data_IF_620851622672
#
_entry.id   IF_620851622672
#
_cell.length_a   1.000
_cell.length_b   1.000
_cell.length_c   1.000
_cell.angle_alpha   90.00
_cell.angle_beta   90.00
_cell.angle_gamma   90.00
#
_symmetry.space_group_name_H-M   'P 1'
#
loop_
_entity.id
_entity.type
_entity.pdbx_description
1 polymer ?
#
# COMPACT_ATOMS: atom_id res chain seq x y z
N UNK A 1 13.22 26.04 4.21
CA UNK A 1 12.02 26.62 4.20
C UNK A 1 11.12 25.59 3.79
N UNK A 2 11.11 24.18 3.47
CA UNK A 2 10.27 23.33 3.37
C UNK A 2 9.77 22.61 4.63
N UNK A 3 10.77 22.65 5.52
CA UNK A 3 10.42 21.87 6.50
C UNK A 3 9.78 22.30 7.79
N UNK A 4 10.04 23.80 7.77
CA UNK A 4 8.31 24.50 8.62
C UNK A 4 7.35 24.73 8.29
N UNK A 5 7.01 24.49 7.25
CA UNK A 5 5.63 24.53 6.00
C UNK A 5 5.46 22.76 6.53
N UNK A 6 6.18 21.95 6.24
CA UNK A 6 5.34 20.73 6.70
C UNK A 6 5.20 20.37 8.26
N UNK A 7 5.38 21.11 9.21
CA UNK A 7 5.58 21.09 10.18
C UNK A 7 4.43 21.97 10.98
N UNK A 8 4.15 22.91 10.25
CA UNK A 8 2.56 23.32 10.37
C UNK A 8 1.83 23.25 9.82
N UNK A 9 1.29 22.04 8.34
CA UNK A 9 0.84 21.83 7.92
C UNK A 9 0.45 19.92 8.28
N UNK A 10 1.47 19.66 8.77
CA UNK A 10 1.47 18.00 8.99
C UNK A 10 0.72 17.45 8.16
N UNK A 11 0.48 16.10 7.81
CA UNK A 11 -0.28 15.32 7.24
C UNK A 11 -1.34 16.05 6.36
N UNK A 12 -1.29 16.60 6.87
CA UNK A 12 -2.91 17.41 6.00
C UNK A 12 -4.63 16.72 6.93
N UNK A 13 -4.22 15.57 7.72
CA UNK A 13 -5.50 15.04 8.64
C UNK A 13 -5.97 16.13 9.27
N UNK A 14 -5.38 17.22 9.94
CA UNK A 14 -5.85 18.12 10.74
C UNK A 14 -6.66 19.11 9.75
N UNK A 15 -6.91 18.80 8.45
CA UNK A 15 -7.58 20.13 7.45
C UNK A 15 -9.00 19.41 6.99
N UNK A 16 -10.31 19.76 7.69
CA UNK A 16 -11.36 19.63 7.58
C UNK A 16 -11.56 19.00 5.46
N UNK A 17 -11.22 20.12 4.49
CA UNK A 17 -11.19 19.91 3.30
C UNK A 17 -10.36 19.07 3.21
N UNK A 18 -8.92 18.60 3.32
CA UNK A 18 -8.37 17.74 2.92
C UNK A 18 -9.14 16.43 3.68
N UNK A 19 -9.25 16.02 4.48
CA UNK A 19 -9.91 14.64 5.00
C UNK A 19 -11.11 15.35 3.85
N UNK A 20 -12.18 15.61 3.87
CA UNK A 20 -13.40 15.65 3.02
C UNK A 20 -12.57 15.20 1.10
N UNK A 21 -11.80 15.44 0.69
CA UNK A 21 -11.29 15.25 -0.30
C UNK A 21 -10.83 13.81 -0.35
N UNK A 22 -9.83 13.39 0.57
CA UNK A 22 -9.25 12.07 0.68
C UNK A 22 -10.44 11.28 0.99
N UNK A 23 -11.78 11.17 1.93
CA UNK A 23 -12.79 10.75 2.13
C UNK A 23 -13.34 10.25 0.53
N UNK A 24 -13.59 11.21 -0.21
CA UNK A 24 -14.49 10.96 -1.82
C UNK A 24 -13.15 10.16 -2.76
N UNK A 25 -12.54 10.66 -2.47
CA UNK A 25 -11.34 9.55 -3.43
C UNK A 25 -10.89 8.18 -2.92
N UNK A 26 -11.57 7.96 -1.06
CA UNK A 26 -10.98 6.50 -1.01
C UNK A 26 -12.68 5.69 -1.15
N UNK A 27 -13.61 6.26 -0.75
CA UNK A 27 -15.10 5.61 -1.04
C UNK A 27 -15.50 5.66 -2.85
N UNK A 28 -14.79 6.43 -3.44
CA UNK A 28 -15.35 6.06 -4.80
C UNK A 28 -13.62 5.13 -5.58
N UNK A 29 -12.17 5.02 -5.03
CA UNK A 29 -11.56 4.16 -5.35
C UNK A 29 -12.06 2.18 -5.09
N UNK A 30 -12.71 2.58 -3.52
CA UNK A 30 -12.87 1.35 -3.08
C UNK A 30 -14.12 0.27 -3.41
N UNK A 31 -14.88 0.68 -4.52
CA UNK A 31 -16.05 0.91 -4.96
C UNK A 31 -16.09 -0.65 -6.09
N UNK A 32 -15.17 -0.09 -6.85
CA UNK A 32 -14.64 -1.26 -8.35
C UNK A 32 -14.08 -2.08 -7.65
N UNK A 33 -14.55 -3.00 -8.36
CA UNK A 33 -13.98 -4.34 -7.74
C UNK A 33 -13.03 -4.83 -9.01
N UNK A 34 -11.73 -5.29 -8.11
CA UNK A 34 -10.59 -5.79 -9.16
C UNK A 34 -10.74 -7.38 -9.79
N UNK A 35 -11.05 -6.98 -11.17
CA UNK A 35 -10.62 -8.14 -12.06
C UNK A 35 -9.99 -8.61 -12.89
N UNK A 36 -9.58 -9.99 -12.51
CA UNK A 36 -8.26 -10.49 -13.84
C UNK A 36 -9.03 -10.93 -14.80
N UNK A 37 -8.31 -10.70 -16.48
CA UNK A 37 -9.03 -10.86 -17.56
C UNK A 37 -8.15 -11.47 -17.85
N UNK A 38 -8.14 -12.22 -19.12
CA UNK A 38 -7.27 -13.09 -20.38
C UNK A 38 -7.95 -12.60 -21.04
N UNK A 39 -6.82 -12.02 -22.15
CA UNK A 39 -7.12 -11.50 -23.80
C UNK A 39 -7.40 -13.09 -24.36
N UNK A 40 -8.73 -13.11 -25.52
CA UNK A 40 -8.76 -14.37 -26.43
C UNK A 40 -8.92 -14.40 -27.46
N UNK A 41 -8.95 -13.01 -28.30
CA UNK A 41 -8.94 -12.35 -29.19
C UNK A 41 -8.75 -10.98 -29.39
N UNK A 42 -8.40 -10.03 -30.66
CA UNK A 42 -8.14 -8.99 -30.69
C UNK A 42 -10.03 -8.03 -30.09
N UNK A 43 -9.38 -7.76 -28.90
CA UNK A 43 -10.99 -7.13 -28.27
C UNK A 43 -11.41 -7.82 -27.59
N UNK A 44 -11.86 -9.35 -27.59
CA UNK A 44 -12.16 -10.11 -26.67
C UNK A 44 -11.67 -10.49 -25.46
N UNK A 45 -12.17 -10.03 -24.24
CA UNK A 45 -11.86 -10.58 -22.81
C UNK A 45 -12.36 -11.70 -21.44
N UNK A 46 -11.71 -12.77 -21.56
CA UNK A 46 -12.94 -13.41 -20.90
C UNK A 46 -12.34 -13.12 -19.15
N UNK A 47 -13.39 -13.20 -18.59
CA UNK A 47 -13.20 -12.47 -16.58
C UNK A 47 -12.57 -14.09 -16.28
N UNK A 48 -11.78 -14.30 -15.32
CA UNK A 48 -10.84 -14.68 -14.65
C UNK A 48 -11.26 -14.75 -13.51
N UNK A 49 -12.88 -15.34 -13.04
CA UNK A 49 -13.02 -15.09 -11.56
C UNK A 49 -12.60 -15.87 -9.84
N UNK A 50 -12.04 -17.16 -10.83
CA UNK A 50 -11.21 -18.46 -10.12
C UNK A 50 -9.69 -17.87 -9.72
N UNK A 51 -9.18 -16.67 -10.22
CA UNK A 51 -7.79 -16.00 -11.07
C UNK A 51 -7.00 -16.24 -9.22
N UNK A 52 -5.87 -16.96 -8.53
CA UNK A 52 -5.39 -16.58 -7.54
C UNK A 52 -5.01 -14.98 -6.97
N UNK A 53 -4.53 -14.52 -8.02
CA UNK A 53 -4.75 -12.80 -8.23
C UNK A 53 -6.03 -12.19 -7.36
N UNK A 54 -6.95 -12.70 -7.89
CA UNK A 54 -8.46 -11.93 -7.74
C UNK A 54 -9.00 -11.92 -6.48
N UNK A 55 -8.37 -13.71 -6.21
CA UNK A 55 -8.93 -13.89 -4.85
C UNK A 55 -7.66 -13.19 -3.76
N UNK A 56 -6.80 -12.90 -4.04
CA UNK A 56 -5.71 -12.37 -2.97
C UNK A 56 -5.87 -11.24 -2.78
N UNK A 57 -6.29 -10.39 -3.86
CA UNK A 57 -6.58 -8.84 -3.85
C UNK A 57 -7.98 -8.81 -2.92
N UNK A 58 -9.10 -9.61 -3.68
CA UNK A 58 -10.59 -9.50 -3.06
C UNK A 58 -10.24 -10.03 -1.31
N UNK A 59 -9.34 -11.00 -0.70
CA UNK A 59 -9.11 -11.11 0.52
C UNK A 59 -7.16 -10.96 0.89
N UNK A 60 -7.16 -10.09 1.07
CA UNK A 60 -5.04 -9.64 0.99
C UNK A 60 -5.00 -10.50 2.19
N UNK A 61 -5.70 -10.59 3.34
CA UNK A 61 -5.25 -11.74 4.48
C UNK A 61 -6.45 -11.82 5.63
N UNK A 62 -6.35 -12.67 6.73
CA UNK A 62 -6.94 -12.64 7.54
C UNK A 62 -8.11 -11.26 8.24
N UNK A 63 -7.33 -10.35 8.23
CA UNK A 63 -7.84 -9.54 9.09
C UNK A 63 -8.41 -8.02 7.62
N UNK A 64 -8.09 -8.07 6.83
CA UNK A 64 -8.24 -7.14 5.31
C UNK A 64 -9.05 -7.26 4.75
N UNK A 65 -10.38 -6.95 4.50
CA UNK A 65 -11.14 -6.69 3.21
C UNK A 65 -10.11 -6.31 1.93
N UNK A 66 -10.49 -6.84 0.80
CA UNK A 66 -9.85 -5.92 -0.60
C UNK A 66 -10.39 -4.02 -0.69
N UNK A 67 -11.63 -3.90 -0.33
CA UNK A 67 -11.92 -2.67 -0.40
C UNK A 67 -11.12 -2.38 1.14
N UNK A 68 -10.98 -2.67 2.08
CA UNK A 68 -10.05 -2.26 2.99
C UNK A 68 -8.71 -1.47 2.29
N UNK A 69 -8.43 -2.88 1.42
CA UNK A 69 -6.57 -2.62 1.18
C UNK A 69 -7.10 -1.34 0.02
N UNK A 70 -7.94 -1.45 -0.97
CA UNK A 70 -8.19 -0.39 -1.92
C UNK A 70 -7.85 0.65 -1.25
N UNK A 71 -8.87 1.00 -0.20
CA UNK A 71 -8.81 2.26 1.02
C UNK A 71 -7.40 3.03 1.27
N UNK A 72 -6.52 1.82 2.15
CA UNK A 72 -5.56 1.83 2.84
C UNK A 72 -4.33 2.80 1.55
N UNK A 73 -4.77 1.59 0.21
CA UNK A 73 -3.82 2.53 -0.64
C UNK A 73 -3.82 3.73 -0.94
N UNK A 74 -5.07 4.14 -1.59
CA UNK A 74 -5.43 5.42 -2.15
C UNK A 74 -5.28 6.13 -1.28
N UNK A 75 -5.38 5.99 0.55
CA UNK A 75 -5.22 7.10 1.11
C UNK A 75 -3.78 7.58 1.48
N UNK A 76 -2.93 6.08 1.59
CA UNK A 76 -1.27 6.48 1.73
C UNK A 76 -0.77 7.11 0.25
N UNK A 77 -1.11 7.05 -0.31
CA UNK A 77 -0.64 7.36 -2.19
C UNK A 77 -0.91 8.80 -1.86
N UNK A 78 -2.43 9.27 -1.65
CA UNK A 78 -2.58 10.47 -1.47
C UNK A 78 -1.86 11.47 -0.45
N UNK A 79 -2.35 11.06 1.12
CA UNK A 79 -1.61 11.34 2.08
C UNK A 79 0.16 11.56 2.50
N UNK A 80 0.68 10.72 1.50
CA UNK A 80 1.98 10.06 2.10
C UNK A 80 3.36 10.50 0.61
N UNK A 81 2.55 10.07 -0.61
CA UNK A 81 3.07 9.56 -2.08
C UNK A 81 3.53 8.90 -2.11
N UNK A 82 3.44 7.76 -1.05
CA UNK A 82 4.04 6.34 -1.32
C UNK A 82 2.64 5.16 -0.46
N UNK A 83 2.58 3.72 -0.98
CA UNK A 83 1.57 3.19 -0.22
C UNK A 83 2.70 1.55 -0.20
N UNK A 84 2.98 0.67 0.33
CA UNK A 84 3.85 -0.40 0.29
C UNK A 84 2.90 -1.65 1.09
N UNK A 85 3.32 -2.17 0.09
CA UNK A 85 2.76 -3.89 0.41
C UNK A 85 3.82 -4.65 1.09
N UNK A 86 3.50 -5.69 1.91
CA UNK A 86 4.82 -7.20 2.04
C UNK A 86 3.87 -8.02 1.80
N UNK A 87 4.32 -8.73 0.61
CA UNK A 87 4.37 -9.56 0.30
C UNK A 87 4.68 -11.31 1.22
N UNK A 88 3.60 -11.90 1.82
CA UNK A 88 4.28 -13.19 1.88
C UNK A 88 4.09 -14.32 1.03
N UNK A 89 5.16 -15.08 1.54
CA UNK A 89 4.92 -16.01 0.62
C UNK A 89 5.05 -17.33 1.00
N UNK A 90 4.63 -18.22 0.49
CA UNK A 90 4.62 -19.87 1.14
C UNK A 90 6.01 -20.55 0.62
N UNK A 91 6.34 -21.29 1.15
CA UNK A 91 7.47 -22.83 0.75
C UNK A 91 7.94 -22.89 -0.95
N UNK A 92 6.50 -22.39 -1.46
CA UNK A 92 6.86 -22.47 -2.95
C UNK A 92 6.93 -21.24 -3.58
N UNK A 93 7.03 -20.09 -2.90
CA UNK A 93 7.69 -18.95 -3.53
C UNK A 93 6.17 -17.88 -3.64
N UNK A 94 4.66 -18.71 -4.10
CA UNK A 94 3.87 -17.85 -4.03
C UNK A 94 3.74 -16.99 -2.95
N UNK A 95 2.68 -15.76 -3.70
CA UNK A 95 2.21 -14.48 -2.44
C UNK A 95 0.63 -15.39 -2.06
N UNK A 96 1.11 -15.54 -0.99
CA UNK A 96 -0.01 -15.80 0.01
C UNK A 96 -1.01 -15.04 0.69
N UNK A 97 -0.54 -13.36 0.95
CA UNK A 97 -0.91 -12.75 1.60
C UNK A 97 -0.26 -11.39 1.30
N UNK A 98 -1.07 -10.18 1.29
CA UNK A 98 -0.36 -8.98 1.40
C UNK A 98 -0.59 -8.48 2.49
N UNK A 99 0.14 -7.96 2.93
CA UNK A 99 -0.18 -6.78 4.49
C UNK A 99 0.19 -5.32 3.96
N UNK A 100 -0.60 -4.51 4.44
CA UNK A 100 -0.36 -3.04 4.03
C UNK A 100 1.02 -2.63 5.20
N UNK A 101 1.48 -2.11 5.00
CA UNK A 101 2.78 -1.23 6.03
C UNK A 101 2.75 0.24 5.85
N UNK A 102 2.80 0.96 7.12
CA UNK A 102 2.58 2.28 7.08
C UNK A 102 3.61 3.13 6.48
N UNK A 103 3.24 4.16 5.82
CA UNK A 103 4.18 4.66 4.91
C UNK A 103 5.88 5.18 5.45
N UNK A 104 5.25 5.84 7.02
CA UNK A 104 6.11 6.57 7.58
C UNK A 104 7.64 5.68 8.34
N UNK A 105 6.78 4.44 8.47
CA UNK A 105 7.68 3.17 9.01
C UNK A 105 8.69 2.54 7.83
N UNK A 106 8.50 2.46 6.70
CA UNK A 106 9.36 1.94 5.59
C UNK A 106 10.54 3.23 5.31
N UNK A 107 11.03 2.79 5.35
CA UNK A 107 12.77 3.34 4.91
C UNK A 107 13.66 2.81 3.08
N UNK A 108 13.63 3.55 2.31
CA UNK A 108 14.52 2.96 1.40
C UNK A 108 15.91 3.23 1.62
N UNK A 109 16.70 2.04 1.81
CA UNK A 109 17.79 1.79 1.49
C UNK A 109 18.79 1.82 0.70
N UNK A 110 19.87 2.19 0.02
CA UNK A 110 20.67 2.23 -1.21
C UNK A 110 22.52 2.06 -0.77
N UNK A 111 22.90 2.03 -1.93
CA UNK A 111 24.54 2.21 -1.93
C UNK A 111 24.91 3.05 -3.06
N UNK A 112 26.50 3.03 -2.93
CA UNK A 112 27.31 4.04 -3.66
C UNK A 112 26.34 3.52 -5.31
N UNK A 113 26.29 2.39 -5.37
CA UNK A 113 26.11 1.99 -6.66
C UNK A 113 24.75 1.75 -7.03
N UNK A 114 23.26 1.85 -6.29
CA UNK A 114 22.39 1.48 -6.80
C UNK A 114 21.25 2.25 -5.34
N UNK A 115 20.48 3.54 -6.07
CA UNK A 115 19.57 4.41 -5.44
C UNK A 115 18.89 3.57 -4.06
N UNK A 116 18.39 2.70 -4.42
CA UNK A 116 17.67 1.75 -3.83
C UNK A 116 17.56 0.15 -3.76
N UNK A 117 18.65 -0.52 -2.69
CA UNK A 117 18.60 -1.78 -2.78
C UNK A 117 17.67 -2.77 -1.79
N UNK A 118 16.93 -2.28 -0.96
CA UNK A 118 16.21 -2.91 0.31
C UNK A 118 15.29 -1.55 1.04
N UNK A 119 14.06 -2.36 1.02
CA UNK A 119 13.28 -1.47 2.14
C UNK A 119 13.45 -2.11 3.25
N UNK A 120 13.69 -1.34 4.66
CA UNK A 120 13.47 -1.10 5.86
C UNK A 120 12.17 -0.98 6.63
N UNK A 121 11.77 -1.82 7.43
CA UNK A 121 10.33 -1.37 7.80
C UNK A 121 10.34 -1.74 9.50
N UNK A 122 10.02 -0.40 9.82
CA UNK A 122 9.94 -0.38 11.83
C UNK A 122 8.76 -0.67 12.10
N UNK A 123 8.72 -1.84 13.23
CA UNK A 123 7.15 -2.16 13.81
C UNK A 123 7.18 -0.95 14.89
N UNK A 124 7.80 -0.36 15.50
CA UNK A 124 7.63 0.81 15.91
C UNK A 124 8.22 2.46 15.30
N UNK A 125 7.60 3.22 15.90
CA UNK A 125 8.18 4.59 15.36
C UNK A 125 9.88 4.69 15.06
N UNK A 126 10.34 4.74 13.98
CA UNK A 126 12.00 4.40 13.50
C UNK A 126 12.58 5.88 14.42
N UNK A 127 12.28 6.77 14.91
CA UNK A 127 12.56 7.52 15.77
C UNK A 127 12.50 7.48 17.01
N UNK A 128 11.93 6.60 17.61
CA UNK A 128 11.67 5.36 19.17
C UNK A 128 13.11 4.87 19.37
N UNK A 129 13.58 5.10 20.80
CA UNK A 129 14.31 4.26 21.48
C UNK A 129 14.43 2.59 21.42
N UNK A 130 13.22 2.31 21.25
CA UNK A 130 12.81 0.99 21.42
C UNK A 130 12.46 0.22 19.75
N UNK A 131 12.86 0.96 18.40
CA UNK A 131 12.31 0.88 17.33
C UNK A 131 13.32 -0.73 17.05
N UNK A 132 12.24 -1.85 16.37
CA UNK A 132 12.60 -3.08 16.03
C UNK A 132 12.84 -2.79 14.64
N UNK A 133 14.12 -3.69 14.05
CA UNK A 133 14.16 -3.41 12.76
C UNK A 133 13.70 -4.55 12.16
N UNK A 134 13.41 -4.69 10.78
CA UNK A 134 12.96 -6.10 9.51
C UNK A 134 13.79 -5.56 8.30
N UNK A 135 14.27 -5.87 7.82
CA UNK A 135 14.66 -6.46 6.58
C UNK A 135 13.68 -6.70 5.58
N UNK A 136 12.59 -6.64 4.88
CA UNK A 136 12.13 -6.58 3.44
C UNK A 136 12.69 -7.05 2.32
#
# INVERSE_FOLDING_TARGET
MPDKLLKEIGDGTGNSAVVACLNVLTTSFAEPRLKVYRETSENDFEVLDNHPVTQLINRPNPYTSGSLLASYMITALNAEGNAYLLKNRNKSGRVVELVPLIPNYVKPRGNEKELITHYEYYVKDPNSINANEFSV
#
